data_IF_224932344256
#
_entry.id   IF_224932344256
#
_cell.length_a   1.000
_cell.length_b   1.000
_cell.length_c   1.000
_cell.angle_alpha   90.00
_cell.angle_beta   90.00
_cell.angle_gamma   90.00
#
_symmetry.space_group_name_H-M   'P 1'
#
loop_
_entity.id
_entity.type
_entity.pdbx_description
1 polymer ?
#
# COMPACT_ATOMS: atom_id res chain seq x y z
N UNK A 1 -9.48 7.66 13.48
CA UNK A 1 -8.95 7.72 11.90
C UNK A 1 -8.57 6.36 11.88
N UNK A 2 -7.46 5.22 12.81
CA UNK A 2 -8.11 3.81 12.65
C UNK A 2 -8.27 3.18 11.40
N UNK A 3 -9.51 3.20 10.95
CA UNK A 3 -9.81 2.47 9.95
C UNK A 3 -9.60 3.29 8.12
N UNK A 4 -9.25 4.39 8.17
CA UNK A 4 -8.44 4.79 6.97
C UNK A 4 -7.35 4.32 7.00
N UNK A 5 -6.37 4.09 8.28
CA UNK A 5 -5.04 3.89 8.23
C UNK A 5 -5.02 2.17 7.69
N UNK A 6 -6.37 1.55 8.20
CA UNK A 6 -6.58 -0.04 8.20
C UNK A 6 -6.38 -0.30 6.60
N UNK A 7 -7.56 0.50 6.30
CA UNK A 7 -7.75 0.29 4.43
C UNK A 7 -6.36 0.83 3.24
N UNK A 8 -5.76 1.96 3.59
CA UNK A 8 -4.65 2.02 3.25
C UNK A 8 -3.46 0.89 3.25
N UNK A 9 -3.38 0.53 3.88
CA UNK A 9 -2.42 -0.52 4.85
C UNK A 9 -3.14 -1.92 3.98
N UNK A 10 -4.32 -2.23 4.03
CA UNK A 10 -4.76 -2.81 3.30
C UNK A 10 -4.90 -3.14 1.73
N UNK A 11 -5.14 -1.81 1.43
CA UNK A 11 -4.72 -1.75 -0.57
C UNK A 11 -3.12 -1.76 -0.78
N UNK A 12 -2.16 -1.27 0.11
CA UNK A 12 -0.96 -1.18 -0.02
C UNK A 12 -0.20 -3.06 -0.22
N UNK A 13 -1.24 -4.13 1.06
CA UNK A 13 -0.56 -5.28 0.70
C UNK A 13 -1.39 -5.84 -0.59
N UNK A 14 -2.21 -5.82 -0.52
CA UNK A 14 -2.89 -6.28 -2.11
C UNK A 14 -2.57 -6.13 -3.46
N UNK A 15 -2.04 -4.36 -3.17
CA UNK A 15 -1.17 -3.97 -4.30
C UNK A 15 0.46 -4.68 -4.77
N UNK A 16 1.22 -4.90 -3.28
CA UNK A 16 2.25 -6.12 -3.45
C UNK A 16 1.94 -7.20 -3.73
N UNK A 17 0.85 -7.94 -3.24
CA UNK A 17 0.54 -9.28 -3.70
C UNK A 17 0.51 -8.94 -5.10
N UNK A 18 -0.29 -8.58 -5.69
CA UNK A 18 -0.92 -8.90 -7.26
C UNK A 18 0.44 -8.07 -8.28
N UNK A 19 1.14 -7.67 -7.62
CA UNK A 19 2.20 -7.00 -8.05
C UNK A 19 3.35 -8.06 -8.56
N UNK A 20 3.14 -9.06 -7.34
CA UNK A 20 4.20 -9.99 -7.36
C UNK A 20 3.62 -11.30 -8.73
N UNK A 21 2.36 -11.40 -8.56
CA UNK A 21 1.80 -11.58 -9.75
C UNK A 21 2.41 -11.30 -11.20
N UNK A 22 2.49 -10.32 -11.12
CA UNK A 22 2.98 -9.78 -12.77
C UNK A 22 1.69 -9.21 -13.05
N UNK A 23 0.77 -9.07 -12.37
CA UNK A 23 -0.79 -8.62 -12.69
C UNK A 23 -0.83 -6.84 -12.99
N UNK A 24 -1.16 -6.12 -13.77
CA UNK A 24 -1.23 -4.73 -13.67
C UNK A 24 -2.49 -4.59 -12.71
N UNK A 25 -2.47 -3.42 -11.78
CA UNK A 25 -3.04 -3.10 -10.79
C UNK A 25 -4.01 -1.73 -11.08
N UNK A 26 -5.22 -1.43 -11.06
CA UNK A 26 -6.10 -0.01 -11.37
C UNK A 26 -5.25 0.28 -10.25
N UNK A 27 -5.46 0.08 -8.64
CA UNK A 27 -5.08 1.32 -7.51
C UNK A 27 -4.01 1.67 -7.79
N UNK A 28 -2.81 1.24 -8.28
CA UNK A 28 -1.28 2.01 -8.47
C UNK A 28 -0.95 1.74 -9.49
N UNK A 29 -1.68 1.75 -10.46
CA UNK A 29 -1.28 2.18 -11.82
C UNK A 29 -0.08 3.14 -12.45
N UNK A 30 -0.23 3.97 -11.48
CA UNK A 30 0.66 5.73 -11.86
C UNK A 30 2.45 4.70 -11.46
N UNK A 31 2.60 4.19 -10.42
CA UNK A 31 3.12 3.40 -9.55
C UNK A 31 4.17 2.60 -10.82
N UNK A 32 3.27 2.05 -11.63
CA UNK A 32 3.96 0.86 -12.78
C UNK A 32 4.97 1.80 -13.86
N UNK A 33 4.67 3.16 -14.02
CA UNK A 33 5.35 4.16 -14.58
C UNK A 33 7.18 4.05 -14.18
N UNK A 34 6.69 4.11 -12.93
CA UNK A 34 8.71 3.99 -12.33
C UNK A 34 9.49 3.18 -12.65
N UNK A 35 8.52 1.99 -13.19
CA UNK A 35 9.44 0.58 -13.55
C UNK A 35 9.70 -0.48 -12.41
N UNK A 36 9.81 -1.55 -12.54
CA UNK A 36 9.77 -2.49 -11.61
C UNK A 36 10.42 -2.20 -10.38
N UNK A 37 11.70 -1.82 -10.27
CA UNK A 37 12.42 -1.57 -8.79
C UNK A 37 11.65 -0.82 -7.71
N UNK A 38 11.44 0.58 -8.71
CA UNK A 38 10.90 1.67 -8.06
C UNK A 38 9.37 1.12 -7.42
N UNK A 39 8.78 0.63 -8.15
CA UNK A 39 7.28 0.55 -7.96
C UNK A 39 7.32 -0.33 -7.14
N UNK A 40 8.28 -0.94 -6.68
CA UNK A 40 8.14 -2.00 -5.28
C UNK A 40 8.51 -1.07 -4.12
N UNK A 41 9.11 -0.38 -3.91
CA UNK A 41 10.17 0.39 -3.02
C UNK A 41 8.58 1.73 -2.86
N UNK A 42 7.59 2.07 -3.53
CA UNK A 42 6.76 2.79 -3.89
C UNK A 42 5.46 2.14 -3.12
N UNK A 43 5.19 0.63 -3.28
CA UNK A 43 4.02 0.20 -2.92
C UNK A 43 4.50 -0.60 -1.54
N UNK A 44 5.72 -0.99 -0.87
CA UNK A 44 6.18 -1.24 0.30
C UNK A 44 5.99 0.14 1.41
N UNK A 45 6.12 0.94 0.29
CA UNK A 45 6.22 2.37 1.60
C UNK A 45 5.10 2.86 1.69
N UNK A 46 4.07 2.90 0.59
CA UNK A 46 2.25 2.80 0.80
C UNK A 46 1.77 1.94 1.91
N UNK A 47 2.41 1.06 1.89
CA UNK A 47 1.94 -0.17 3.42
C UNK A 47 2.41 -0.15 4.62
N UNK A 48 3.68 0.60 4.37
CA UNK A 48 4.06 0.76 5.97
C UNK A 48 3.94 1.45 6.63
N UNK A 49 3.60 2.84 5.32
CA UNK A 49 3.05 4.05 6.05
C UNK A 49 1.55 3.88 6.44
N UNK A 50 0.72 3.44 6.11
CA UNK A 50 -0.88 2.77 6.01
C UNK A 50 -0.82 2.20 7.52
N UNK A 51 -0.10 1.22 7.59
CA UNK A 51 0.34 0.56 9.07
C UNK A 51 0.73 1.36 10.21
N UNK A 52 1.75 2.23 10.06
CA UNK A 52 2.28 3.11 11.13
C UNK A 52 0.49 4.74 11.40
N UNK A 53 -0.37 4.49 10.35
CA UNK A 53 -1.16 5.56 10.17
C UNK A 53 -2.44 4.54 11.22
N UNK A 54 -2.48 3.28 11.14
CA UNK A 54 -3.16 2.45 12.08
C UNK A 54 -2.93 2.13 13.33
N UNK A 55 -1.66 2.00 13.60
CA UNK A 55 -0.63 1.95 14.58
C UNK A 55 -0.90 2.91 15.35
N UNK A 56 -0.43 4.33 14.91
CA UNK A 56 -0.75 5.19 15.93
C UNK A 56 -2.08 5.68 16.01
N UNK A 57 -3.53 5.47 15.54
CA UNK A 57 -4.36 5.86 16.06
C UNK A 57 -5.44 4.86 15.95
N UNK A 58 -4.29 3.58 16.75
CA UNK A 58 -5.16 2.05 17.05
C UNK A 58 -6.39 2.22 18.29
N UNK A 59 -6.00 3.56 19.08
CA UNK A 59 -6.91 3.82 20.53
C UNK A 59 -7.47 4.87 20.34
N UNK A 60 -7.73 5.07 19.29
CA UNK A 60 -8.64 6.54 18.93
C UNK A 60 -10.60 5.84 18.52
N UNK A 61 -11.02 5.67 19.81
CA UNK A 61 -12.42 5.47 19.92
C UNK A 61 -13.54 6.02 18.79
#
# INVERSE_FOLDING_TARGET
MKYLGLLIFLMGVVSLLVASFGANHFLLLWVDNWGRPLGWILRASITIAGYVLYYLHRHDD
#
